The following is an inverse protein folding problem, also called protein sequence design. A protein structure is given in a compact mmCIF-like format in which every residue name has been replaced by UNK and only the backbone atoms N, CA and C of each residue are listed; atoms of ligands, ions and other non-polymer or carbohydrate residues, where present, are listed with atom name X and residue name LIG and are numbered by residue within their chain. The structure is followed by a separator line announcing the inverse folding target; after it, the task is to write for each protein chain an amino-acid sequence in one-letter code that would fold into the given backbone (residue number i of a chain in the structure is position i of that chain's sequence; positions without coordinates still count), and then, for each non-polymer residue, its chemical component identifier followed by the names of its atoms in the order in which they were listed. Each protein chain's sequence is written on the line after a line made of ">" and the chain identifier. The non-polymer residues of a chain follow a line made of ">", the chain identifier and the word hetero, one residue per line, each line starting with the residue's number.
data_IF_731005194348
#
_entry.id   IF_731005194348
#
_cell.length_a   1.000
_cell.length_b   1.000
_cell.length_c   1.000
_cell.angle_alpha   90.00
_cell.angle_beta   90.00
_cell.angle_gamma   90.00
#
_symmetry.space_group_name_H-M   'P 1'
#
loop_
_entity.id
_entity.type
_entity.pdbx_description
1 polymer ?
#
# COMPACT_ATOMS: atom_id res chain seq x y z
N UNK A 1 2.48 9.10 14.61
CA UNK A 1 2.39 9.08 13.71
C UNK A 1 1.12 9.32 12.54
N UNK A 2 0.03 9.22 13.07
CA UNK A 2 -1.09 10.25 12.39
C UNK A 2 -1.10 11.71 12.17
N UNK A 3 -0.25 12.29 12.99
CA UNK A 3 0.34 13.78 13.33
C UNK A 3 1.12 14.28 11.57
N UNK A 4 2.34 12.84 11.49
CA UNK A 4 3.20 12.70 10.41
C UNK A 4 2.69 12.77 9.21
N UNK A 5 1.04 11.68 8.95
CA UNK A 5 0.45 11.46 7.63
C UNK A 5 -0.44 12.38 7.37
N UNK A 6 -1.07 13.47 8.52
CA UNK A 6 -1.79 14.28 8.15
C UNK A 6 -0.50 15.33 7.11
N UNK A 7 0.34 15.43 7.92
CA UNK A 7 1.26 16.57 7.05
C UNK A 7 1.50 15.82 6.00
N UNK A 8 1.63 14.79 5.55
CA UNK A 8 1.66 14.36 4.13
C UNK A 8 0.45 14.91 3.42
N UNK A 9 -0.66 14.27 4.12
CA UNK A 9 -1.72 14.73 2.82
C UNK A 9 -1.89 16.43 2.87
N UNK A 10 -1.35 17.11 3.97
CA UNK A 10 -1.48 18.45 3.73
C UNK A 10 -0.41 19.00 2.97
N UNK A 11 0.56 18.34 2.93
CA UNK A 11 2.07 18.76 1.80
C UNK A 11 1.12 18.16 0.06
N UNK A 12 0.45 17.08 0.25
CA UNK A 12 -0.09 16.61 -1.43
C UNK A 12 -1.04 17.94 -1.56
N UNK A 13 -1.83 18.16 -0.87
CA UNK A 13 -3.02 19.18 -0.61
C UNK A 13 -2.28 20.83 -1.37
N UNK A 14 -1.16 21.34 -0.68
CA UNK A 14 -0.70 22.47 -0.92
C UNK A 14 0.54 22.39 -2.56
N UNK A 15 0.89 21.01 -2.78
CA UNK A 15 1.16 20.92 -4.18
C UNK A 15 0.85 20.42 -4.99
N UNK A 16 -0.73 20.03 -5.21
CA UNK A 16 -1.32 19.31 -6.75
C UNK A 16 -0.94 20.01 -7.81
N UNK A 17 -0.63 21.44 -8.19
CA UNK A 17 -0.26 22.20 -9.11
C UNK A 17 0.83 21.47 -9.94
N UNK A 18 2.03 21.19 -9.03
CA UNK A 18 3.15 20.44 -9.76
C UNK A 18 3.47 18.92 -9.61
N UNK A 19 4.28 18.55 -10.52
CA UNK A 19 4.99 17.02 -9.69
C UNK A 19 5.07 17.12 -8.73
N UNK A 20 4.65 15.74 -8.37
CA UNK A 20 4.97 15.06 -6.43
C UNK A 20 4.92 13.78 -6.67
N UNK A 21 6.83 13.58 -6.23
CA UNK A 21 6.94 12.22 -6.12
C UNK A 21 6.55 11.57 -5.13
N UNK A 22 6.83 10.31 -5.04
CA UNK A 22 6.31 9.61 -3.74
C UNK A 22 7.81 9.58 -2.31
N UNK A 23 8.49 10.29 -3.05
CA UNK A 23 10.06 10.36 -1.99
C UNK A 23 9.62 11.22 -1.27
N UNK A 24 9.57 13.00 -1.89
CA UNK A 24 8.90 13.92 -1.84
C UNK A 24 8.03 14.20 -0.59
N UNK A 25 6.25 13.19 -0.99
CA UNK A 25 5.61 12.99 0.48
C UNK A 25 5.96 12.17 1.21
N UNK A 26 6.53 11.36 0.94
CA UNK A 26 7.24 10.48 2.10
C UNK A 26 8.23 11.22 3.13
N UNK A 27 8.98 12.02 2.59
CA UNK A 27 10.24 12.60 3.30
C UNK A 27 9.40 14.14 4.07
N UNK A 28 8.34 14.78 3.43
CA UNK A 28 7.71 15.67 4.38
C UNK A 28 7.12 14.82 5.53
N UNK A 29 6.52 13.32 5.49
CA UNK A 29 5.97 12.94 6.60
C UNK A 29 7.31 12.07 7.47
N UNK A 30 8.52 12.29 7.30
CA UNK A 30 9.89 11.58 7.71
C UNK A 30 9.66 9.93 8.03
N UNK A 31 9.26 9.66 6.42
CA UNK A 31 8.94 7.88 6.51
C UNK A 31 9.41 7.66 5.25
N UNK A 32 10.06 6.44 5.32
CA UNK A 32 10.79 5.95 4.26
C UNK A 32 9.35 5.55 2.79
N UNK A 33 9.97 5.58 1.84
CA UNK A 33 9.05 5.63 1.14
C UNK A 33 8.38 4.39 0.97
N UNK A 34 8.80 3.17 0.77
CA UNK A 34 8.47 2.02 1.01
C UNK A 34 6.79 1.90 2.05
N UNK A 35 7.60 2.32 2.93
CA UNK A 35 6.52 2.25 4.68
C UNK A 35 5.89 3.23 4.41
N UNK A 36 5.69 4.55 3.52
CA UNK A 36 4.69 5.36 3.51
C UNK A 36 3.84 5.01 2.50
N UNK A 37 4.20 4.60 1.07
CA UNK A 37 2.88 3.92 0.31
C UNK A 37 2.21 3.06 0.69
N UNK A 38 2.73 2.10 1.43
CA UNK A 38 1.99 1.08 2.47
C UNK A 38 0.41 1.22 3.08
N UNK A 39 1.12 2.04 4.22
CA UNK A 39 0.30 2.72 5.22
C UNK A 39 -0.55 3.95 4.38
N UNK A 40 0.21 4.50 3.43
CA UNK A 40 -0.68 5.32 2.50
C UNK A 40 -2.02 4.71 1.49
N UNK A 41 -1.46 3.95 1.15
CA UNK A 41 -2.77 2.67 0.36
C UNK A 41 -3.70 2.22 1.58
N UNK A 42 -3.05 1.35 2.40
CA UNK A 42 -3.89 0.82 3.58
C UNK A 42 -4.83 2.21 4.11
N UNK A 43 -4.39 3.49 4.40
CA UNK A 43 -5.59 4.56 4.79
C UNK A 43 -6.12 4.87 4.06
N UNK A 44 -5.73 5.36 2.63
CA UNK A 44 -6.93 6.41 1.65
C UNK A 44 -7.28 5.29 0.61
N UNK A 45 -7.33 3.79 0.80
CA UNK A 45 -7.69 3.08 -0.54
C UNK A 45 -6.70 3.19 -1.82
N UNK A 46 -6.28 4.30 -2.01
CA UNK A 46 -5.68 5.35 -3.32
C UNK A 46 -4.13 4.41 -3.12
N UNK A 47 -2.81 4.41 -3.92
CA UNK A 47 -1.98 4.48 -4.35
C UNK A 47 -1.69 6.01 -4.54
N UNK A 48 -0.50 7.06 -3.67
CA UNK A 48 -0.21 8.22 -3.46
C UNK A 48 -0.26 8.94 -5.22
N UNK A 49 -0.25 8.63 -6.10
CA UNK A 49 0.17 8.76 -7.34
C UNK A 49 -1.19 8.80 -7.77
N UNK A 50 -1.95 7.85 -7.35
CA UNK A 50 -3.97 7.78 -7.68
C UNK A 50 -4.84 8.77 -6.83
N UNK A 51 -4.48 8.96 -5.51
CA UNK A 51 -4.84 10.26 -4.78
C UNK A 51 -4.47 11.42 -5.65
N UNK A 52 -3.56 12.01 -5.35
CA UNK A 52 -3.49 12.75 -5.91
C UNK A 52 -3.89 12.93 -7.21
N UNK A 53 -3.91 12.22 -8.38
CA UNK A 53 -4.86 12.63 -9.69
C UNK A 53 -5.99 12.71 -9.41
N UNK A 54 -7.12 11.87 -8.63
CA UNK A 54 -8.10 12.35 -8.11
C UNK A 54 -8.53 13.21 -7.48
N UNK A 55 -7.30 13.61 -6.72
CA UNK A 55 -7.46 14.98 -6.12
C UNK A 55 -7.60 16.33 -7.33
N UNK A 56 -6.81 16.06 -8.33
CA UNK A 56 -6.36 17.25 -9.22
C UNK A 56 -7.45 16.90 -10.16
N UNK A 57 -8.34 16.06 -10.39
CA UNK A 57 -9.75 15.88 -10.84
C UNK A 57 -10.74 17.16 -10.09
N UNK A 58 -10.77 16.38 -9.10
CA UNK A 58 -11.86 16.81 -7.94
C UNK A 58 -11.70 18.23 -8.42
N UNK A 59 -10.14 18.92 -7.80
CA UNK A 59 -10.40 20.54 -7.88
C UNK A 59 -10.55 20.85 -9.67
N UNK A 60 -10.37 20.17 -10.23
CA UNK A 60 -10.74 20.55 -11.69
C UNK A 60 -12.06 20.24 -11.60
N UNK A 61 -12.94 19.81 -11.49
CA UNK A 61 -14.58 19.25 -11.01
C UNK A 61 -14.94 20.47 -10.65
N UNK A 62 -14.40 21.12 -10.11
CA UNK A 62 -15.17 22.27 -8.63
C UNK A 62 -15.26 23.62 -9.57
N UNK A 63 -13.73 23.79 -10.17
CA UNK A 63 -13.31 24.90 -11.02
C UNK A 63 -14.56 24.74 -12.21
N UNK A 64 -14.75 23.77 -12.94
CA UNK A 64 -15.62 23.72 -14.23
C UNK A 64 -16.88 24.15 -13.70
N UNK A 65 -17.54 24.46 -12.07
CA UNK A 65 -18.49 24.41 -11.69
C UNK A 65 -18.54 25.54 -11.21
N UNK A 66 -17.85 26.38 -11.32
CA UNK A 66 -17.50 27.97 -10.83
C UNK A 66 -17.70 29.14 -12.38
N UNK A 67 -18.48 30.19 -12.33
CA UNK A 67 -18.38 30.38 -13.58
C UNK A 67 -17.04 31.40 -13.61
N UNK A 68 -16.01 30.68 -14.20
CA UNK A 68 -14.80 30.67 -13.97
C UNK A 68 -14.62 30.91 -15.70
N UNK A 69 -13.79 31.70 -16.19
CA UNK A 69 -13.82 31.77 -17.87
C UNK A 69 -12.33 30.84 -18.54
N UNK A 70 -11.95 30.07 -17.54
CA UNK A 70 -10.49 29.23 -17.40
C UNK A 70 -10.74 28.40 -18.85
N UNK A 71 -10.06 27.85 -19.47
CA UNK A 71 -9.57 27.55 -20.85
C UNK A 71 -9.24 26.17 -20.26
N UNK A 72 -9.75 24.66 -21.19
CA UNK A 72 -9.92 23.48 -20.50
C UNK A 72 -7.92 23.16 -20.20
N UNK A 73 -7.50 23.60 -21.93
CA UNK A 73 -5.84 23.73 -21.58
C UNK A 73 -5.15 24.25 -20.13
N UNK A 74 -5.33 25.00 -20.26
CA UNK A 74 -5.24 25.89 -19.06
C UNK A 74 -5.20 25.83 -17.60
N UNK A 75 -6.46 25.26 -17.39
CA UNK A 75 -7.12 24.14 -16.00
C UNK A 75 -6.66 22.73 -16.21
N UNK A 76 -6.03 22.23 -16.78
CA UNK A 76 -5.18 20.80 -17.19
C UNK A 76 -3.86 21.16 -16.64
N UNK A 77 -2.98 22.44 -17.56
CA UNK A 77 -1.62 22.84 -16.61
C UNK A 77 -2.10 23.14 -14.91
N UNK A 78 -2.94 23.47 -14.98
CA UNK A 78 -3.13 24.78 -13.25
C UNK A 78 -3.44 23.67 -12.36
N UNK A 79 -4.15 22.23 -12.82
CA UNK A 79 -4.21 21.44 -11.69
C UNK A 79 -3.16 20.10 -11.83
N UNK A 80 -1.66 20.40 -12.39
CA UNK A 80 -0.53 19.60 -12.70
C UNK A 80 -0.78 18.54 -13.85
N UNK A 81 -1.62 18.57 -14.86
CA UNK A 81 -1.49 17.60 -16.25
C UNK A 81 -0.61 18.23 -17.19
N UNK A 82 0.35 17.64 -17.54
CA UNK A 82 1.06 18.13 -19.24
C UNK A 82 0.65 18.31 -19.78
N UNK A 83 -0.85 18.16 -19.99
CA UNK A 83 -1.50 18.23 -21.59
C UNK A 83 -3.25 17.82 -21.08
N UNK A 84 -3.77 18.68 -22.08
CA UNK A 84 -5.13 18.97 -21.90
C UNK A 84 -5.77 17.49 -22.38
N UNK A 85 -5.02 16.03 -23.29
CA UNK A 85 -5.33 15.09 -23.76
C UNK A 85 -5.25 14.35 -22.49
N UNK A 86 -4.12 14.48 -21.87
CA UNK A 86 -4.27 13.53 -20.13
C UNK A 86 -5.13 13.32 -19.19
N UNK A 87 -5.50 14.82 -19.05
CA UNK A 87 -6.11 15.58 -18.36
C UNK A 87 -7.51 14.72 -18.81
N UNK A 88 -8.39 15.50 -19.57
CA UNK A 88 -9.60 14.81 -20.30
C UNK A 88 -9.93 13.66 -20.90
N UNK A 89 -8.77 12.42 -20.91
CA UNK A 89 -9.08 11.54 -20.31
C UNK A 89 -9.09 10.76 -19.25
N UNK A 90 -8.37 11.49 -18.21
CA UNK A 90 -8.42 11.39 -16.34
C UNK A 90 -9.84 10.90 -16.32
N UNK A 91 -10.49 12.33 -16.74
CA UNK A 91 -11.02 13.20 -15.89
C UNK A 91 -12.62 12.49 -16.51
N UNK A 92 -12.92 11.88 -17.89
CA UNK A 92 -14.01 10.98 -18.83
C UNK A 92 -13.48 9.62 -17.64
N UNK A 93 -12.71 9.02 -17.37
CA UNK A 93 -12.32 8.44 -16.34
C UNK A 93 -12.95 8.12 -15.09
N UNK A 94 -12.79 9.16 -14.34
CA UNK A 94 -13.01 9.55 -13.14
C UNK A 94 -14.91 9.52 -12.79
N UNK A 95 -15.35 10.50 -14.13
CA UNK A 95 -16.45 11.39 -13.87
C UNK A 95 -17.62 10.78 -15.16
N UNK A 96 -17.21 10.02 -15.85
CA UNK A 96 -17.97 9.60 -16.94
C UNK A 96 -18.46 10.04 -18.12
N UNK A 97 -18.08 11.76 -17.94
CA UNK A 97 -17.98 12.59 -19.12
C UNK A 97 -17.04 13.83 -19.11
N UNK A 98 -16.98 14.35 -20.49
CA UNK A 98 -15.64 14.89 -20.81
C UNK A 98 -15.82 16.41 -19.85
N UNK A 99 -14.42 17.27 -19.76
CA UNK A 99 -14.65 18.53 -19.19
C UNK A 99 -15.69 19.46 -19.62
N UNK A 100 -15.60 19.64 -20.64
CA UNK A 100 -16.47 20.64 -21.54
C UNK A 100 -18.07 20.36 -21.20
N UNK A 101 -18.41 19.01 -21.30
CA UNK A 101 -19.92 18.48 -21.30
C UNK A 101 -20.28 19.11 -19.23
N UNK A 102 -19.57 18.38 -18.68
CA UNK A 102 -19.41 18.99 -17.09
C UNK A 102 -19.47 20.21 -17.01
N UNK A 103 -18.77 20.91 -17.87
CA UNK A 103 -18.72 22.84 -17.57
C UNK A 103 -20.14 22.90 -18.10
N UNK A 104 -21.11 22.39 -19.15
CA UNK A 104 -22.62 22.76 -19.65
C UNK A 104 -23.41 22.26 -18.51
N UNK A 105 -23.25 21.11 -18.34
CA UNK A 105 -24.22 20.44 -17.73
C UNK A 105 -24.45 21.14 -16.18
N UNK A 106 -23.54 21.40 -15.65
CA UNK A 106 -23.50 22.58 -14.27
C UNK A 106 -23.95 21.24 -13.28
N UNK A 107 -23.81 19.68 -13.55
CA UNK A 107 -24.11 18.57 -12.22
C UNK A 107 -23.09 18.05 -11.73
N UNK A 108 -23.18 18.39 -10.22
CA UNK A 108 -21.94 18.38 -9.67
C UNK A 108 -22.23 16.76 -9.02
N UNK A 109 -21.69 16.14 -9.63
CA UNK A 109 -21.21 14.86 -9.16
C UNK A 109 -20.42 13.99 -7.99
N UNK A 110 -21.03 14.97 -7.05
CA UNK A 110 -20.24 14.90 -5.69
C UNK A 110 -19.90 12.92 -5.51
N UNK A 111 -20.87 12.30 -5.83
CA UNK A 111 -20.38 11.23 -5.35
C UNK A 111 -19.27 10.33 -5.69
N UNK A 112 -18.77 10.53 -7.01
CA UNK A 112 -16.89 10.87 -7.60
C UNK A 112 -16.20 11.37 -7.26
N UNK A 113 -16.19 12.30 -6.59
CA UNK A 113 -15.00 13.05 -5.88
C UNK A 113 -14.44 12.25 -4.84
N UNK A 114 -13.30 12.55 -4.59
CA UNK A 114 -11.82 12.49 -3.97
C UNK A 114 -11.84 13.52 -2.82
N UNK A 115 -12.26 13.83 -1.90
CA UNK A 115 -12.20 14.44 -0.86
C UNK A 115 -10.89 14.39 -0.30
N UNK A 116 -9.83 15.66 0.40
CA UNK A 116 -9.07 15.54 1.11
C UNK A 116 -9.49 13.91 2.41
N UNK A 117 -8.10 13.43 2.58
CA UNK A 117 -8.30 12.57 3.85
C UNK A 117 -8.37 12.92 5.23
N UNK A 118 -9.66 13.06 5.42
CA UNK A 118 -9.63 14.11 6.67
C UNK A 118 -9.90 12.81 8.49
N UNK A 119 -10.01 13.30 9.72
CA UNK A 119 -9.97 13.13 10.66
C UNK A 119 -11.53 12.31 10.47
N UNK A 120 -12.50 12.30 9.86
CA UNK A 120 -14.00 11.62 9.71
C UNK A 120 -14.09 10.32 9.33
N UNK A 121 -13.29 10.13 8.06
CA UNK A 121 -12.40 8.84 7.48
C UNK A 121 -11.56 8.05 8.78
N UNK A 122 -11.29 8.04 9.32
CA UNK A 122 -9.99 8.14 10.52
C UNK A 122 -10.87 7.46 11.61
N UNK A 123 -11.89 8.12 12.23
CA UNK A 123 -12.96 7.65 13.14
C UNK A 123 -13.54 6.53 12.94
N UNK A 124 -14.11 5.95 11.52
CA UNK A 124 -14.81 5.02 11.12
C UNK A 124 -14.03 3.72 10.91
N UNK A 125 -12.42 3.96 10.94
CA UNK A 125 -11.58 2.54 11.10
C UNK A 125 -11.36 2.12 12.76
N UNK A 126 -11.72 2.95 13.35
CA UNK A 126 -11.26 2.56 14.69
C UNK A 126 -12.43 1.76 15.65
N UNK A 127 -13.58 1.68 14.86
CA UNK A 127 -15.10 1.42 15.19
C UNK A 127 -14.77 -0.84 15.32
N UNK A 128 -13.81 -1.28 14.25
CA UNK A 128 -14.01 -2.54 13.55
C UNK A 128 -13.39 -3.89 13.87
N UNK A 129 -12.42 -3.23 14.56
CA UNK A 129 -11.02 -4.39 14.96
C UNK A 129 -10.63 -3.88 16.16
N UNK A 130 -10.74 -5.42 17.11
CA UNK A 130 -10.03 -4.76 18.35
C UNK A 130 -9.00 -6.32 18.29
N UNK A 131 -8.20 -6.25 17.71
CA UNK A 131 -7.27 -7.63 17.24
C UNK A 131 -5.95 -6.86 18.06
N UNK A 132 -5.55 -7.15 19.51
CA UNK A 132 -3.76 -7.37 19.99
C UNK A 132 -2.98 -8.04 19.23
N UNK A 133 -2.34 -7.71 18.82
CA UNK A 133 -1.08 -8.75 17.80
C UNK A 133 -0.49 -9.00 19.15
N UNK A 134 0.26 -10.77 19.03
CA UNK A 134 1.27 -11.15 19.49
C UNK A 134 2.64 -10.50 19.48
N UNK A 135 3.30 -9.77 20.10
CA UNK A 135 4.78 -9.71 19.78
C UNK A 135 5.97 -10.71 19.91
N UNK A 136 6.65 -10.85 18.90
CA UNK A 136 7.38 -12.19 18.87
C UNK A 136 8.74 -11.70 18.04
N UNK A 137 9.78 -12.04 18.57
CA UNK A 137 11.01 -12.20 17.96
C UNK A 137 11.48 -13.89 16.88
N UNK A 138 11.36 -13.56 15.72
CA UNK A 138 11.68 -14.50 15.01
C UNK A 138 13.12 -14.89 14.71
N UNK A 139 14.09 -15.79 14.72
CA UNK A 139 14.85 -15.88 14.66
C UNK A 139 15.40 -15.70 12.95
N UNK A 140 16.67 -15.54 12.24
CA UNK A 140 17.23 -15.88 11.01
C UNK A 140 16.60 -16.89 10.11
N UNK A 141 15.93 -16.49 9.09
CA UNK A 141 15.60 -17.77 8.02
C UNK A 141 15.92 -17.82 6.74
N UNK A 142 16.38 -19.01 6.34
CA UNK A 142 16.70 -18.91 4.93
C UNK A 142 15.18 -18.90 4.02
N UNK A 143 15.02 -18.83 3.00
CA UNK A 143 13.81 -18.60 2.06
C UNK A 143 14.56 -19.16 1.03
N UNK A 144 13.60 -19.92 -0.23
CA UNK A 144 13.58 -19.86 -1.42
C UNK A 144 12.19 -19.95 -2.30
N UNK A 145 12.08 -19.07 -3.68
CA UNK A 145 11.03 -18.48 -3.98
C UNK A 145 11.38 -18.18 -5.23
N UNK A 146 10.06 -17.14 -5.88
CA UNK A 146 10.39 -16.06 -6.94
C UNK A 146 10.21 -14.88 -6.58
N UNK A 147 11.33 -13.77 -6.90
CA UNK A 147 10.89 -12.71 -6.69
C UNK A 147 10.25 -12.00 -7.79
N UNK A 148 9.21 -11.10 -7.16
CA UNK A 148 8.83 -10.34 -8.47
C UNK A 148 8.52 -9.06 -7.97
N UNK A 149 9.14 -7.76 -9.02
CA UNK A 149 9.24 -6.27 -8.81
C UNK A 149 7.61 -6.18 -8.99
N UNK A 150 6.69 -5.39 -8.17
CA UNK A 150 5.61 -4.29 -8.74
C UNK A 150 5.77 -3.10 -8.90
N UNK A 151 5.54 -2.77 -9.52
CA UNK A 151 5.36 -0.78 -10.31
C UNK A 151 4.01 -1.15 -9.71
N UNK A 152 3.21 0.15 -9.08
CA UNK A 152 2.03 0.41 -7.96
C UNK A 152 0.82 -0.13 -8.59
N UNK A 153 0.91 -0.10 -10.12
CA UNK A 153 -0.08 -0.22 -11.23
C UNK A 153 -0.66 -1.81 -11.23
N UNK A 154 -0.16 -2.52 -10.75
CA UNK A 154 0.30 -3.82 -11.49
C UNK A 154 0.07 -5.54 -10.69
N UNK A 155 -0.33 -5.02 -9.23
CA UNK A 155 -0.35 -6.28 -8.02
C UNK A 155 -1.47 -7.18 -8.18
N UNK A 156 -1.19 -7.65 -9.10
CA UNK A 156 -1.45 -9.27 -9.31
C UNK A 156 -0.90 -10.43 -8.12
N UNK A 157 -1.46 -10.43 -7.21
CA UNK A 157 -0.92 -11.42 -6.29
C UNK A 157 -1.15 -13.04 -6.53
N UNK A 158 -2.34 -12.53 -6.81
CA UNK A 158 -3.30 -13.48 -7.03
C UNK A 158 -2.52 -14.58 -8.38
N UNK A 159 -2.35 -14.06 -9.29
CA UNK A 159 -0.89 -14.45 -10.00
C UNK A 159 -0.09 -15.08 -9.81
N UNK A 160 0.90 -14.21 -9.22
CA UNK A 160 1.84 -14.79 -8.65
C UNK A 160 2.08 -16.16 -7.47
N UNK A 161 1.27 -16.13 -6.87
CA UNK A 161 0.64 -17.25 -5.68
C UNK A 161 0.29 -18.49 -6.70
N UNK A 162 -0.60 -18.22 -7.97
CA UNK A 162 -1.02 -18.94 -8.91
C UNK A 162 0.00 -19.97 -9.76
N UNK A 163 0.90 -19.29 -10.10
CA UNK A 163 1.97 -19.98 -10.82
C UNK A 163 2.90 -20.79 -9.27
N UNK A 164 3.06 -19.82 -8.36
CA UNK A 164 4.59 -20.40 -7.49
C UNK A 164 3.86 -21.60 -6.76
N UNK A 165 2.45 -21.79 -6.02
CA UNK A 165 2.34 -22.65 -5.79
C UNK A 165 2.17 -24.08 -6.18
N UNK A 166 1.98 -24.78 -7.20
CA UNK A 166 2.15 -25.96 -7.88
C UNK A 166 3.89 -26.14 -8.14
N UNK A 167 4.76 -25.27 -7.65
CA UNK A 167 5.78 -25.09 -7.63
C UNK A 167 6.63 -25.41 -6.50
N UNK A 168 6.06 -25.21 -5.29
CA UNK A 168 6.79 -25.15 -3.76
C UNK A 168 7.00 -26.35 -3.40
N UNK A 169 6.49 -27.79 -3.80
CA UNK A 169 6.90 -28.94 -3.87
C UNK A 169 8.50 -29.21 -4.36
N UNK A 170 8.79 -28.49 -5.80
CA UNK A 170 9.80 -28.60 -6.18
C UNK A 170 11.06 -28.12 -5.28
N UNK A 171 11.02 -27.13 -4.07
CA UNK A 171 11.90 -26.95 -3.68
C UNK A 171 12.77 -27.71 -2.66
N UNK A 172 13.82 -28.09 -2.80
CA UNK A 172 14.25 -29.03 -1.49
C UNK A 172 14.98 -28.26 -0.39
N UNK A 173 15.13 -29.24 0.37
CA UNK A 173 15.06 -29.01 2.11
C UNK A 173 14.34 -28.39 2.63
N UNK A 174 12.86 -28.39 2.47
CA UNK A 174 11.92 -26.99 2.88
C UNK A 174 11.65 -27.46 4.41
N UNK A 175 11.44 -26.60 5.01
CA UNK A 175 11.14 -26.88 6.43
C UNK A 175 9.37 -26.19 6.38
N UNK A 176 8.80 -27.19 7.44
CA UNK A 176 7.00 -27.09 7.16
C UNK A 176 6.61 -26.92 6.02
N UNK A 177 5.29 -26.80 5.52
CA UNK A 177 3.91 -26.54 4.92
C UNK A 177 3.94 -25.21 4.46
N UNK A 178 4.16 -24.40 5.10
CA UNK A 178 3.50 -22.89 5.34
C UNK A 178 4.17 -22.13 3.92
N UNK A 179 3.75 -21.28 3.29
CA UNK A 179 4.26 -20.62 1.86
C UNK A 179 4.22 -18.99 3.02
N UNK A 180 5.32 -18.43 2.41
CA UNK A 180 5.60 -17.07 3.18
C UNK A 180 5.75 -15.99 2.07
N UNK A 181 4.21 -15.22 1.95
CA UNK A 181 4.74 -13.56 0.72
C UNK A 181 5.60 -12.41 1.71
N UNK A 182 7.18 -12.05 0.85
CA UNK A 182 7.57 -11.47 1.06
C UNK A 182 7.38 -9.85 0.73
N UNK A 183 7.57 -8.71 1.68
CA UNK A 183 7.40 -7.81 0.95
C UNK A 183 9.16 -7.14 1.38
N UNK A 184 9.80 -6.83 0.46
CA UNK A 184 11.32 -5.78 0.86
C UNK A 184 11.38 -5.15 -0.53
N UNK A 185 12.48 -4.42 0.14
CA UNK A 185 12.56 -3.58 -0.85
C UNK A 185 12.18 -2.62 -1.93
N UNK A 186 12.23 -1.40 -1.77
CA UNK A 186 11.66 -0.31 -2.54
C UNK A 186 12.90 -0.11 -3.93
N UNK A 187 12.31 -0.11 -4.54
CA UNK A 187 12.89 0.30 -6.07
C UNK A 187 11.84 1.64 -6.34
N UNK A 188 12.82 2.97 -6.96
CA UNK A 188 12.64 3.79 -7.83
C UNK A 188 13.54 3.62 -9.41
N UNK A 189 12.72 3.87 -10.32
CA UNK A 189 12.74 3.55 -11.62
C UNK A 189 12.24 4.84 -12.78
N UNK A 190 12.81 5.91 -12.58
CA UNK A 190 12.06 7.34 -13.12
C UNK A 190 11.08 7.24 -12.35
N UNK A 191 9.83 7.86 -13.01
CA UNK A 191 8.89 8.16 -12.30
C UNK A 191 8.13 6.91 -11.57
N UNK A 192 8.52 5.68 -12.04
CA UNK A 192 7.58 4.50 -10.90
C UNK A 192 8.69 4.38 -9.60
N UNK A 193 7.23 3.70 -8.72
CA UNK A 193 7.65 3.30 -7.82
C UNK A 193 7.55 1.81 -7.26
N UNK A 194 8.51 1.11 -6.68
CA UNK A 194 8.08 -0.22 -6.69
C UNK A 194 9.01 -0.81 -5.63
N UNK A 195 7.89 -2.23 -5.15
CA UNK A 195 8.99 -2.86 -4.10
C UNK A 195 8.83 -4.53 -4.92
N UNK A 196 9.28 -5.68 -4.05
CA UNK A 196 9.78 -6.75 -4.32
C UNK A 196 9.11 -7.26 -3.47
N UNK A 197 7.99 -8.54 -4.03
CA UNK A 197 7.37 -9.53 -3.37
C UNK A 197 8.08 -10.96 -3.34
N UNK A 198 7.99 -11.17 -2.95
CA UNK A 198 8.51 -12.92 -2.92
C UNK A 198 7.40 -13.80 -2.77
N UNK A 199 7.51 -14.71 -3.50
CA UNK A 199 6.27 -15.96 -3.37
C UNK A 199 7.84 -17.29 -2.76
N UNK A 200 7.63 -17.60 -1.54
CA UNK A 200 8.80 -18.59 -0.59
C UNK A 200 8.16 -19.53 0.03
N UNK A 201 9.49 -20.57 0.18
CA UNK A 201 8.71 -21.20 1.13
C UNK A 201 10.46 -21.66 2.07
N UNK A 202 10.55 -21.68 3.38
CA UNK A 202 11.57 -21.74 4.30
C UNK A 202 12.48 -22.91 3.52
N UNK A 203 13.80 -22.73 3.95
CA UNK A 203 14.47 -24.02 3.30
C UNK A 203 15.64 -23.98 5.20
N UNK A 204 16.34 -25.35 4.78
CA UNK A 204 17.31 -25.21 6.40
C UNK A 204 18.43 -24.52 5.54
N UNK A 205 19.10 -24.78 4.41
CA UNK A 205 20.03 -24.32 3.68
C UNK A 205 19.78 -23.86 2.21
N UNK A 206 20.67 -23.55 1.39
CA UNK A 206 20.47 -23.47 -0.17
C UNK A 206 21.83 -23.87 -0.72
N UNK A 207 21.76 -25.28 -0.55
CA UNK A 207 22.27 -26.23 -1.44
C UNK A 207 21.76 -26.53 -2.92
N UNK A 208 21.08 -26.46 -2.27
CA UNK A 208 20.02 -26.88 -4.02
C UNK A 208 19.08 -26.46 -4.56
N UNK A 209 19.02 -24.99 -4.82
CA UNK A 209 17.84 -24.15 -5.04
C UNK A 209 17.51 -24.44 -6.75
N UNK A 210 16.67 -25.04 -7.14
CA UNK A 210 16.21 -24.95 -8.66
C UNK A 210 16.38 -23.97 -9.48
N UNK A 211 16.55 -24.57 -10.92
CA UNK A 211 16.70 -23.72 -11.81
C UNK A 211 15.40 -22.53 -11.56
N UNK A 212 15.93 -20.77 -12.07
CA UNK A 212 14.71 -20.37 -11.86
C UNK A 212 13.89 -19.37 -10.19
N UNK A 213 14.49 -20.43 -9.35
CA UNK A 213 14.49 -20.23 -7.82
C UNK A 213 15.55 -19.23 -7.54
N UNK A 214 15.39 -18.61 -6.85
CA UNK A 214 16.06 -17.61 -6.05
C UNK A 214 16.50 -17.69 -4.28
N UNK A 215 17.45 -17.76 -3.59
CA UNK A 215 17.28 -17.36 -2.04
C UNK A 215 17.31 -16.21 -1.62
N UNK A 216 17.25 -16.23 -0.34
CA UNK A 216 17.32 -15.00 0.51
C UNK A 216 17.18 -15.49 1.81
N UNK A 217 18.14 -14.67 2.69
CA UNK A 217 18.44 -14.92 4.53
C UNK A 217 17.27 -13.89 4.65
N UNK A 218 16.27 -14.36 5.39
CA UNK A 218 15.72 -12.92 6.40
C UNK A 218 16.13 -13.26 7.89
N UNK A 219 16.36 -11.54 7.86
CA UNK A 219 17.41 -11.27 9.33
C UNK A 219 16.43 -11.76 10.74
N UNK A 220 17.31 -11.92 11.85
CA UNK A 220 16.27 -12.05 13.39
C UNK A 220 15.78 -10.86 13.14
N UNK A 221 14.51 -10.87 13.33
CA UNK A 221 13.64 -9.52 13.36
C UNK A 221 12.47 -9.63 14.88
N UNK A 222 11.63 -8.80 15.34
CA UNK A 222 10.66 -8.70 16.05
C UNK A 222 9.59 -8.08 15.66
N UNK A 223 8.77 -8.85 15.58
CA UNK A 223 7.44 -8.84 14.95
C UNK A 223 6.22 -8.63 15.90
N UNK A 224 5.45 -7.46 15.43
CA UNK A 224 4.09 -7.95 15.86
C UNK A 224 3.13 -8.61 15.01
N UNK A 225 2.79 -9.73 15.35
CA UNK A 225 2.06 -10.62 14.63
C UNK A 225 0.65 -10.41 14.33
N UNK A 226 -0.35 -10.16 12.81
CA UNK A 226 -1.80 -10.38 13.20
C UNK A 226 -2.12 -11.42 12.83
N UNK A 227 -3.75 -12.14 13.56
CA UNK A 227 -4.14 -12.53 12.47
C UNK A 227 -5.28 -11.93 11.90
N UNK A 228 -5.55 -12.44 10.53
CA UNK A 228 -6.29 -11.71 9.70
C UNK A 228 -7.63 -13.45 9.58
N UNK A 229 -8.53 -12.58 9.61
CA UNK A 229 -9.57 -14.32 9.15
C UNK A 229 -10.68 -13.34 8.06
N UNK A 230 -10.89 -14.48 7.23
CA UNK A 230 -12.07 -14.31 6.23
C UNK A 230 -11.05 -13.80 4.71
N UNK A 231 -12.01 -13.70 4.09
CA UNK A 231 -11.33 -13.73 2.50
C UNK A 231 -10.11 -12.66 2.12
N UNK A 232 -9.58 -12.95 1.22
CA UNK A 232 -8.91 -11.73 1.16
C UNK A 232 -8.78 -11.01 0.32
N UNK A 233 -10.36 -10.11 -0.15
CA UNK A 233 -10.37 -9.16 -0.45
C UNK A 233 -10.72 -8.19 0.46
N UNK A 234 -11.11 -8.70 1.79
CA UNK A 234 -10.89 -8.09 3.25
C UNK A 234 -9.83 -7.89 3.99
N UNK A 235 -8.38 -8.55 2.99
CA UNK A 235 -7.64 -7.83 4.29
C UNK A 235 -7.09 -6.35 4.13
N UNK A 236 -7.78 -5.31 2.93
CA UNK A 236 -7.03 -4.21 3.26
C UNK A 236 -8.25 -3.86 4.90
N UNK A 237 -9.06 -3.86 5.61
CA UNK A 237 -9.68 -3.78 6.75
C UNK A 237 -8.15 -4.10 7.55
N UNK A 238 -7.52 -5.24 7.48
CA UNK A 238 -6.82 -5.56 8.90
C UNK A 238 -5.61 -4.96 8.72
N UNK A 239 -5.33 -4.52 7.36
CA UNK A 239 -4.33 -3.07 7.37
C UNK A 239 -4.66 -1.91 7.49
N UNK A 240 -5.43 -1.58 7.26
CA UNK A 240 -5.97 -0.29 8.30
C UNK A 240 -6.16 -0.24 9.09
N UNK A 241 -6.24 -1.23 10.25
CA UNK A 241 -6.61 -1.30 11.27
C UNK A 241 -4.50 -1.09 12.13
N UNK A 242 -4.00 -1.96 11.60
CA UNK A 242 -2.55 -1.98 11.74
C UNK A 242 -2.15 -0.69 11.24
N UNK A 243 -2.21 0.08 10.46
CA UNK A 243 -1.36 1.59 9.63
C UNK A 243 -2.71 2.64 10.56
N UNK A 244 -3.45 2.49 10.59
CA UNK A 244 -3.88 3.74 11.44
C UNK A 244 -4.73 3.70 12.76
N UNK A 245 -4.87 2.45 13.19
CA UNK A 245 -5.16 2.36 14.55
C UNK A 245 -4.01 1.51 16.23
N UNK A 246 -3.59 0.85 15.22
CA UNK A 246 -2.47 0.17 16.19
C UNK A 246 -1.10 0.40 16.27
N UNK A 247 -0.67 0.59 15.36
CA UNK A 247 0.58 0.90 15.37
C UNK A 247 0.84 2.65 15.78
N UNK A 248 0.21 3.13 15.41
CA UNK A 248 0.01 4.84 15.89
C UNK A 248 -0.42 5.06 17.31
N UNK A 249 -0.93 3.93 17.86
CA UNK A 249 -1.36 3.54 19.44
C UNK A 249 -0.03 2.75 20.09
N UNK A 250 0.47 2.53 19.71
CA UNK A 250 1.21 1.58 20.10
C UNK A 250 2.38 2.26 20.66
N UNK A 251 3.02 1.34 22.03
CA UNK A 251 4.59 1.19 22.52
C UNK A 251 5.47 0.81 21.38
N UNK A 252 5.21 0.30 20.08
CA UNK A 252 6.29 0.57 18.92
C UNK A 252 6.32 1.49 18.08
N UNK A 253 7.18 1.15 17.16
CA UNK A 253 7.46 1.62 15.98
C UNK A 253 8.01 0.61 14.99
N UNK A 254 7.80 0.70 13.56
CA UNK A 254 8.10 0.12 12.53
C UNK A 254 9.43 0.63 11.81
N UNK A 255 9.69 -1.13 11.80
CA UNK A 255 11.13 -0.67 11.23
C UNK A 255 11.31 -1.31 9.73
N UNK A 256 12.30 -0.77 9.06
CA UNK A 256 12.42 -0.88 7.66
C UNK A 256 13.18 -2.03 7.58
N UNK A 257 12.29 -3.36 7.53
CA UNK A 257 12.72 -4.61 7.74
C UNK A 257 12.23 -5.71 6.41
N UNK A 258 12.26 -6.79 5.96
CA UNK A 258 10.94 -7.87 5.40
C UNK A 258 9.76 -7.57 6.57
N UNK A 259 8.60 -7.64 5.67
CA UNK A 259 7.53 -7.61 6.35
C UNK A 259 6.91 -9.24 5.67
N UNK A 260 6.19 -10.32 6.59
CA UNK A 260 5.99 -11.33 6.21
C UNK A 260 4.27 -11.74 6.13
N UNK A 261 4.07 -12.18 5.53
CA UNK A 261 2.52 -12.92 5.25
C UNK A 261 2.84 -14.20 5.04
N UNK A 262 2.35 -15.43 6.06
CA UNK A 262 2.29 -16.84 7.03
C UNK A 262 1.42 -17.12 5.96
N UNK A 263 1.22 -18.37 5.01
CA UNK A 263 -0.16 -18.91 3.86
C UNK A 263 0.00 -20.13 4.78
N UNK A 264 -0.70 -20.81 5.52
CA UNK A 264 -0.82 -22.05 5.72
C UNK A 264 -0.62 -23.11 4.40
N UNK A 265 -0.46 -24.30 4.66
CA UNK A 265 -0.31 -25.11 3.65
C UNK A 265 -1.84 -24.91 2.92
N UNK A 266 -3.12 -25.32 3.50
CA UNK A 266 -4.12 -25.46 2.21
C UNK A 266 -5.02 -24.22 2.25
N UNK A 267 -4.60 -22.89 2.58
CA UNK A 267 -4.79 -21.81 2.26
C UNK A 267 -5.62 -21.51 1.12
N UNK A 268 -6.76 -20.84 1.10
CA UNK A 268 -8.00 -20.57 -0.11
C UNK A 268 -8.28 -19.26 0.62
N UNK A 269 -8.07 -18.17 -0.17
CA UNK A 269 -8.08 -16.72 -0.36
C UNK A 269 -9.95 -16.16 -0.17
N UNK A 270 -10.15 -16.95 -1.11
CA UNK A 270 -11.63 -16.68 -0.89
C UNK A 270 -12.72 -17.46 0.12
N UNK A 271 -12.21 -17.54 0.71
CA UNK A 271 -13.03 -19.20 1.68
C UNK A 271 -13.39 -17.60 2.84
N UNK A 272 -14.59 -18.13 3.75
CA UNK A 272 -14.86 -16.65 4.54
C UNK A 272 -14.06 -17.31 6.42
N UNK A 273 -13.58 -18.76 6.42
CA UNK A 273 -12.82 -19.18 7.53
C UNK A 273 -11.32 -18.83 7.42
N UNK A 274 -10.58 -18.17 5.82
CA UNK A 274 -9.27 -18.33 5.87
C UNK A 274 -8.87 -17.27 6.88
N UNK A 275 -7.37 -17.69 7.23
CA UNK A 275 -6.43 -17.31 8.10
C UNK A 275 -4.86 -17.34 7.23
N UNK A 276 -4.63 -15.49 7.89
CA UNK A 276 -3.28 -15.35 7.14
C UNK A 276 -2.66 -14.58 8.20
N UNK A 277 -1.47 -15.24 8.70
CA UNK A 277 -0.80 -13.87 9.84
C UNK A 277 -0.04 -12.86 8.88
N UNK A 278 -0.18 -11.89 9.27
CA UNK A 278 0.32 -10.87 9.00
C UNK A 278 1.75 -10.28 9.90
N UNK A 279 3.11 -10.10 9.34
CA UNK A 279 4.20 -10.19 10.57
C UNK A 279 4.70 -8.77 9.89
N UNK A 280 4.35 -7.30 11.38
CA UNK A 280 4.98 -6.63 10.69
C UNK A 280 6.30 -6.17 11.38
N UNK A 281 7.17 -6.13 11.21
CA UNK A 281 8.26 -4.96 11.74
C UNK A 281 8.76 -4.64 12.63
N UNK A 282 8.77 -4.45 14.00
CA UNK A 282 8.52 -3.12 14.94
C UNK A 282 9.91 -3.38 15.65
N UNK A 283 10.11 -2.23 16.11
CA UNK A 283 10.93 -2.19 17.74
C UNK A 283 10.29 -1.42 18.90
N UNK A 284 10.39 -1.46 20.23
CA UNK A 284 10.04 -0.92 21.05
C UNK A 284 10.23 1.01 20.95
N UNK A 285 9.64 1.92 21.10
CA UNK A 285 10.05 3.11 21.13
C UNK A 285 10.75 3.50 22.20
N UNK A 286 12.17 4.46 22.17
CA UNK A 286 12.63 4.51 22.91
C UNK A 286 12.57 5.24 23.69
N UNK A 287 11.09 6.18 24.42
CA UNK A 287 11.02 6.79 25.17
C UNK A 287 10.07 5.91 26.64
N UNK A 288 10.05 4.54 26.34
CA UNK A 288 9.21 3.97 26.98
C UNK A 288 10.14 2.90 27.76
N UNK A 289 11.74 2.73 27.27
CA UNK A 289 12.45 2.17 28.11
C UNK A 289 13.10 2.32 29.33
N UNK A 290 12.72 3.70 29.48
CA UNK A 290 12.89 4.40 30.72
C UNK A 290 12.15 4.72 32.05
N UNK A 291 11.27 3.66 32.03
CA UNK A 291 10.07 3.91 32.82
C UNK A 291 9.69 2.47 33.74
#
# INVERSE_FOLDING_TARGET
>A
MMERFYKAIGFIEQNLDRPLRLQDVADAAHYSPYHFSRMFKAMTGDSVTEYVRKRRLTVAADRLLRDDPVSLIQLAVEVGFENQESFTKAFKAQFHVTPGLYRKTQDPMRLLYRDPYGHAEHTHLHQCLDTKPDIVTRPAMKVVGRAHHFVDRDLSLKTVWSGFKPEMDMVPNRIGQHGFGIYEAYYESGTEVGFTYWCAVQVSDFSDVPNGFQSRDIPEQQYAVFLHKGPLPQLHQTLKYIWGSWLPKSKYDYVNSPELEIYPEHYVGTRADAQLKLLIPVRAKAHLANA
#
